data_IF_240371509956
#
_entry.id   IF_240371509956
#
_cell.length_a   1.000
_cell.length_b   1.000
_cell.length_c   1.000
_cell.angle_alpha   90.00
_cell.angle_beta   90.00
_cell.angle_gamma   90.00
#
_symmetry.space_group_name_H-M   'P 1'
#
loop_
_entity.id
_entity.type
_entity.pdbx_description
1 polymer ?
#
# COMPACT_ATOMS: atom_id res chain seq x y z
N UNK A 1 14.36 10.82 -24.54
CA UNK A 1 13.45 9.44 -23.34
C UNK A 1 13.07 10.42 -22.34
N UNK A 2 12.14 10.85 -21.84
CA UNK A 2 11.56 11.04 -20.32
C UNK A 2 12.18 10.52 -19.20
N UNK A 3 13.07 10.78 -18.52
CA UNK A 3 13.43 9.70 -17.42
C UNK A 3 11.85 9.44 -16.87
N UNK A 4 12.23 8.11 -16.33
CA UNK A 4 10.52 7.58 -15.76
C UNK A 4 10.76 8.21 -13.97
N UNK A 5 9.67 8.80 -13.55
CA UNK A 5 9.81 9.54 -12.69
C UNK A 5 9.97 8.26 -11.26
N UNK A 6 10.71 9.04 -10.09
CA UNK A 6 11.29 8.31 -8.84
C UNK A 6 10.31 9.21 -7.92
N UNK A 7 9.58 8.65 -7.24
CA UNK A 7 9.03 8.51 -5.93
C UNK A 7 9.52 7.96 -4.38
N UNK A 8 10.14 8.89 -3.53
CA UNK A 8 10.17 8.35 -2.57
C UNK A 8 9.29 8.22 -0.92
N UNK A 9 9.30 7.48 -0.67
CA UNK A 9 8.82 7.13 0.51
C UNK A 9 9.19 6.72 2.18
N UNK A 10 8.89 7.82 2.93
CA UNK A 10 9.54 7.36 3.93
C UNK A 10 9.01 7.09 5.33
N UNK A 11 9.65 6.72 6.21
CA UNK A 11 9.35 6.55 7.85
C UNK A 11 8.86 7.56 8.54
N UNK A 12 8.35 7.85 9.50
CA UNK A 12 8.12 8.98 9.95
C UNK A 12 9.53 9.75 10.81
N UNK A 13 10.33 9.08 11.04
CA UNK A 13 11.72 9.84 11.61
C UNK A 13 12.76 9.27 10.52
N UNK A 14 12.79 9.27 9.57
CA UNK A 14 13.45 9.14 8.31
C UNK A 14 14.52 8.08 8.09
N UNK A 15 14.59 7.38 8.74
CA UNK A 15 15.56 6.30 8.59
C UNK A 15 15.44 5.26 7.74
N UNK A 16 14.45 5.02 7.47
CA UNK A 16 14.06 3.99 6.52
C UNK A 16 13.28 4.47 5.08
N UNK A 17 14.04 4.57 4.00
CA UNK A 17 13.49 5.27 2.99
C UNK A 17 13.56 4.35 1.72
N UNK A 18 12.77 4.24 0.89
CA UNK A 18 11.75 3.18 0.17
C UNK A 18 11.87 4.21 -1.80
N UNK A 19 12.08 3.84 -2.61
CA UNK A 19 12.04 4.24 -3.99
C UNK A 19 10.86 3.40 -4.51
N UNK A 20 10.44 4.24 -5.57
CA UNK A 20 8.98 3.48 -6.51
C UNK A 20 9.46 4.55 -7.76
N UNK A 21 10.11 3.71 -8.99
CA UNK A 21 10.22 3.90 -10.09
C UNK A 21 8.96 4.09 -10.93
N UNK A 22 8.41 5.48 -12.02
CA UNK A 22 7.48 5.35 -12.80
C UNK A 22 6.04 5.31 -12.63
N UNK A 23 5.44 5.19 -13.04
CA UNK A 23 3.98 5.01 -13.10
C UNK A 23 3.32 3.47 -12.09
N UNK A 24 2.95 3.96 -10.81
CA UNK A 24 2.12 3.00 -10.31
C UNK A 24 0.95 2.00 -11.17
N UNK A 25 0.57 0.94 -10.65
CA UNK A 25 -0.64 0.14 -11.32
C UNK A 25 -1.75 0.81 -11.18
N UNK A 26 -2.02 1.57 -9.70
CA UNK A 26 -2.71 2.02 -8.90
C UNK A 26 -3.23 2.92 -7.75
N UNK A 27 -3.51 3.66 -7.52
CA UNK A 27 -3.89 4.09 -6.21
C UNK A 27 -5.30 3.99 -5.89
N UNK A 28 -5.73 3.80 -4.30
CA UNK A 28 -6.83 2.97 -3.78
C UNK A 28 -6.91 3.11 -2.59
N UNK A 29 -7.80 3.17 -1.96
CA UNK A 29 -8.33 3.10 -0.56
C UNK A 29 -9.01 2.21 -0.50
N UNK A 30 -8.87 0.77 0.53
CA UNK A 30 -9.28 -0.65 0.87
C UNK A 30 -9.85 -0.98 2.46
N UNK A 31 -11.03 -0.85 2.15
CA UNK A 31 -11.69 -1.49 3.26
C UNK A 31 -12.26 -2.74 4.01
N UNK A 32 -11.16 -3.29 3.11
CA UNK A 32 -11.18 -5.08 3.28
C UNK A 32 -11.21 -5.02 4.89
N UNK A 33 -11.54 -6.19 5.51
CA UNK A 33 -11.55 -6.68 6.91
C UNK A 33 -9.86 -6.60 7.46
N UNK A 34 -9.12 -7.73 6.68
CA UNK A 34 -7.64 -7.74 6.35
C UNK A 34 -6.85 -6.37 6.56
N UNK A 35 -7.39 -5.55 5.77
CA UNK A 35 -6.80 -3.81 5.90
C UNK A 35 -6.89 -3.48 7.06
N UNK A 36 -8.47 -3.22 7.82
CA UNK A 36 -8.91 -2.85 8.87
C UNK A 36 -7.70 -3.57 10.00
N UNK A 37 -8.12 -4.71 10.11
CA UNK A 37 -6.82 -5.51 11.31
C UNK A 37 -5.41 -5.21 11.50
N UNK A 38 -5.54 -5.13 10.21
CA UNK A 38 -3.83 -4.82 9.66
C UNK A 38 -3.45 -4.04 10.20
N UNK A 39 -4.22 -2.39 10.33
CA UNK A 39 -4.30 -0.95 10.44
C UNK A 39 -4.58 -1.00 12.20
N UNK A 40 -5.28 -1.81 12.56
CA UNK A 40 -5.24 -1.17 13.98
C UNK A 40 -4.16 -2.54 14.54
N UNK A 41 -3.72 -3.30 14.41
CA UNK A 41 -2.31 -4.00 14.73
C UNK A 41 -1.25 -3.43 14.50
N UNK A 42 -0.79 -2.35 13.32
CA UNK A 42 0.16 -1.64 13.51
C UNK A 42 0.00 0.25 14.56
N UNK A 43 -1.51 -0.01 14.36
CA UNK A 43 -1.77 0.94 15.38
C UNK A 43 -1.22 0.82 16.34
N UNK A 44 -1.46 -0.36 17.46
CA UNK A 44 -1.16 -0.87 19.15
C UNK A 44 0.04 -0.94 18.95
N UNK A 45 1.25 -0.61 18.18
CA UNK A 45 2.13 -0.90 18.47
C UNK A 45 2.94 0.55 19.17
N UNK A 46 3.92 0.78 20.61
CA UNK A 46 4.33 2.23 21.07
C UNK A 46 4.59 3.41 19.96
N UNK A 47 4.41 4.18 19.78
CA UNK A 47 4.22 5.47 19.10
C UNK A 47 4.30 5.15 17.64
N UNK A 48 3.20 4.52 17.06
CA UNK A 48 2.64 4.04 15.66
C UNK A 48 2.23 5.06 15.40
N UNK A 49 2.24 6.21 14.46
CA UNK A 49 1.07 6.80 13.36
C UNK A 49 0.09 6.21 13.19
N UNK A 50 -1.12 6.87 12.61
CA UNK A 50 -2.34 6.80 12.33
C UNK A 50 -1.96 5.85 10.95
N UNK A 51 -2.89 4.69 10.92
CA UNK A 51 -2.52 3.43 9.50
C UNK A 51 -3.79 3.98 8.45
N UNK A 52 -5.23 3.69 9.32
CA UNK A 52 -6.31 3.84 8.84
C UNK A 52 -6.83 5.27 9.02
N UNK A 53 -7.83 5.88 7.88
CA UNK A 53 -8.66 6.67 7.65
C UNK A 53 -9.79 7.04 8.51
N UNK A 54 -10.27 7.85 9.10
CA UNK A 54 -11.37 7.89 10.27
C UNK A 54 -12.51 6.81 9.87
N UNK A 55 -12.93 7.10 8.43
CA UNK A 55 -13.81 6.18 7.69
C UNK A 55 -13.70 4.81 7.85
N UNK A 56 -12.45 4.33 7.90
CA UNK A 56 -11.79 2.81 8.67
C UNK A 56 -11.12 2.50 6.83
N UNK A 57 -10.88 3.08 6.07
CA UNK A 57 -10.23 3.05 4.80
C UNK A 57 -8.52 3.47 5.03
N UNK A 58 -7.89 2.49 4.32
CA UNK A 58 -6.34 2.83 3.99
C UNK A 58 -5.87 2.53 2.49
N UNK A 59 -4.95 4.19 2.79
CA UNK A 59 -4.67 4.45 1.22
C UNK A 59 -3.68 3.83 0.82
N UNK A 60 -3.56 3.28 -0.04
CA UNK A 60 -2.50 2.38 -1.16
C UNK A 60 -2.01 3.04 -2.04
N UNK A 61 -0.69 2.76 -2.29
CA UNK A 61 -0.61 2.70 -4.45
C UNK A 61 0.61 1.63 -4.03
N UNK A 62 0.18 1.02 -5.41
CA UNK A 62 0.47 -0.18 -5.54
C UNK A 62 1.68 -0.13 -7.01
N UNK A 63 2.90 -0.64 -6.29
CA UNK A 63 3.78 -0.60 -7.83
C UNK A 63 4.20 -1.92 -7.85
N UNK A 64 4.51 -2.55 -9.08
CA UNK A 64 5.83 -3.31 -9.38
C UNK A 64 6.74 -3.95 -8.77
N UNK A 65 6.98 -5.06 -8.23
CA UNK A 65 8.16 -5.66 -7.36
C UNK A 65 9.35 -4.94 -7.99
N UNK A 66 9.61 -5.55 -9.21
CA UNK A 66 10.50 -4.66 -9.83
C UNK A 66 10.71 -3.49 -10.19
N UNK A 67 9.76 -2.48 -9.33
CA UNK A 67 9.91 -0.97 -9.66
C UNK A 67 9.58 -0.45 -8.14
N UNK A 68 10.30 -1.14 -6.78
CA UNK A 68 10.35 -0.90 -5.64
C UNK A 68 11.08 -1.56 -5.08
N UNK A 69 11.72 -0.27 -4.15
CA UNK A 69 12.64 -1.28 -3.61
C UNK A 69 13.36 -0.53 -2.26
N UNK A 70 13.94 -0.99 -1.23
CA UNK A 70 14.34 0.00 -0.02
C UNK A 70 16.06 0.55 -0.54
N UNK A 71 15.82 1.86 -0.06
CA UNK A 71 17.22 2.35 -0.89
C UNK A 71 18.21 2.85 0.91
N UNK A 72 17.39 2.70 1.37
CA UNK A 72 17.86 3.27 3.42
C UNK A 72 17.23 2.11 4.67
N UNK A 73 17.82 1.67 4.88
CA UNK A 73 17.35 1.04 6.69
C UNK A 73 16.67 -0.05 6.52
N UNK A 74 16.81 -1.37 5.51
CA UNK A 74 16.39 -2.17 4.85
C UNK A 74 15.95 -3.33 6.77
N UNK A 75 17.65 -3.12 7.05
CA UNK A 75 17.70 -3.85 9.16
C UNK A 75 16.81 -3.48 9.99
N UNK A 76 15.60 -2.21 9.61
CA UNK A 76 14.88 -1.58 10.68
C UNK A 76 13.63 -2.02 9.85
N UNK A 77 13.15 -2.88 9.15
CA UNK A 77 12.50 -3.79 8.29
C UNK A 77 12.10 -4.67 9.25
N UNK A 78 10.77 -4.60 9.71
CA UNK A 78 9.73 -6.10 10.31
C UNK A 78 8.73 -6.19 9.77
N UNK A 79 8.39 -7.62 9.54
CA UNK A 79 7.39 -8.39 8.58
C UNK A 79 6.24 -8.67 9.58
N UNK A 80 5.23 -7.96 9.86
CA UNK A 80 3.56 -8.42 10.47
C UNK A 80 2.30 -9.77 9.78
N UNK A 81 2.28 -10.85 10.46
CA UNK A 81 1.00 -11.14 9.88
C UNK A 81 0.24 -10.89 10.62
N UNK A 82 -1.45 -11.10 10.12
CA UNK A 82 -2.41 -11.53 11.07
C UNK A 82 -2.96 -12.71 11.42
N UNK A 83 -2.20 -13.40 10.59
CA UNK A 83 -1.73 -14.90 10.75
C UNK A 83 -0.87 -15.34 10.94
N UNK A 84 -0.45 -16.62 11.98
CA UNK A 84 0.81 -17.09 11.37
C UNK A 84 0.92 -17.84 9.84
N UNK A 85 -0.19 -18.23 8.97
CA UNK A 85 0.10 -19.33 7.60
C UNK A 85 -0.65 -18.18 6.45
N UNK A 86 -0.36 -16.58 6.94
CA UNK A 86 -0.84 -15.67 5.81
C UNK A 86 -0.08 -15.42 5.25
N UNK A 87 -0.19 -15.86 3.77
CA UNK A 87 0.90 -14.86 2.78
C UNK A 87 1.59 -14.00 3.01
N UNK A 88 0.28 -13.01 3.56
CA UNK A 88 0.54 -11.20 3.55
C UNK A 88 1.20 -10.94 4.46
N UNK A 89 2.35 -10.06 4.67
CA UNK A 89 3.48 -9.24 5.44
C UNK A 89 2.93 -7.92 5.66
N UNK A 90 2.95 -6.96 6.41
CA UNK A 90 2.57 -5.90 6.67
C UNK A 90 4.38 -5.35 7.42
N UNK A 91 4.86 -5.19 6.64
CA UNK A 91 6.20 -4.44 6.80
C UNK A 91 6.06 -3.13 7.36
N UNK A 92 6.61 -2.49 8.76
CA UNK A 92 7.03 -2.30 9.89
C UNK A 92 8.35 -1.31 9.74
N UNK A 93 8.49 -0.13 9.57
CA UNK A 93 9.49 0.42 10.31
C UNK A 93 9.88 0.52 11.30
N UNK A 94 10.93 -0.52 12.49
CA UNK A 94 10.75 -0.38 13.34
C UNK A 94 11.23 0.44 14.75
N UNK A 95 12.22 1.60 13.87
CA UNK A 95 12.55 3.01 14.29
C UNK A 95 11.82 3.71 14.60
N UNK A 96 10.24 3.96 14.43
CA UNK A 96 8.95 4.56 14.95
C UNK A 96 7.84 3.94 14.42
N UNK A 97 7.57 2.57 14.39
CA UNK A 97 6.80 1.87 13.94
C UNK A 97 5.74 2.25 12.96
N UNK A 98 6.03 2.77 11.95
CA UNK A 98 5.44 3.25 10.49
C UNK A 98 5.48 1.91 9.89
N UNK A 99 3.87 2.16 9.60
CA UNK A 99 3.25 0.95 8.43
C UNK A 99 4.00 1.58 7.08
N UNK A 100 4.57 0.77 6.39
CA UNK A 100 5.47 1.21 4.81
C UNK A 100 5.07 0.49 3.81
N UNK A 101 4.72 -0.89 3.65
CA UNK A 101 4.04 -1.24 2.86
C UNK A 101 3.60 -2.89 2.93
N UNK A 102 2.91 -3.48 2.28
CA UNK A 102 2.45 -5.07 2.18
C UNK A 102 2.68 -5.62 1.19
N UNK A 103 3.68 -6.99 1.00
CA UNK A 103 3.95 -7.60 -0.02
C UNK A 103 3.40 -9.27 0.79
N UNK A 104 3.98 -10.26 -0.20
CA UNK A 104 3.35 -11.48 0.06
C UNK A 104 4.87 -12.29 -0.47
N UNK A 105 4.38 -14.02 0.53
CA UNK A 105 5.85 -14.45 0.55
C UNK A 105 5.71 -15.11 -0.63
N UNK A 106 4.32 -15.88 -1.16
CA UNK A 106 3.76 -16.11 -2.74
C UNK A 106 3.40 -15.43 -3.13
N UNK A 107 3.05 -15.41 -4.91
CA UNK A 107 2.31 -14.98 -5.71
C UNK A 107 2.24 -13.58 -6.56
N UNK A 108 1.97 -12.37 -5.95
CA UNK A 108 1.40 -11.32 -6.46
C UNK A 108 2.70 -10.49 -6.81
N UNK A 109 2.99 -10.12 -7.90
CA UNK A 109 4.02 -9.14 -8.51
C UNK A 109 3.98 -8.01 -8.19
N UNK A 110 3.55 -7.43 -7.19
CA UNK A 110 3.20 -6.27 -6.98
C UNK A 110 3.98 -5.87 -5.83
N UNK A 111 3.80 -4.72 -4.75
CA UNK A 111 4.19 -4.37 -3.53
C UNK A 111 2.85 -3.23 -3.46
N UNK A 112 2.05 -3.16 -2.49
CA UNK A 112 1.34 -2.31 -1.75
C UNK A 112 1.58 -1.33 -0.51
N UNK A 113 2.20 -0.48 -1.52
CA UNK A 113 2.90 1.25 -0.20
C UNK A 113 1.65 1.55 0.40
N UNK A 114 2.05 1.71 1.55
CA UNK A 114 0.78 3.07 2.02
C UNK A 114 1.23 4.17 1.86
N UNK A 115 0.70 4.81 0.99
CA UNK A 115 0.13 6.21 0.51
C UNK A 115 0.80 7.27 1.31
N UNK A 116 0.31 7.21 2.34
CA UNK A 116 0.65 8.37 3.56
C UNK A 116 2.54 8.62 3.95
N UNK A 117 2.86 7.63 3.35
CA UNK A 117 4.30 7.63 3.48
C UNK A 117 5.05 8.13 2.41
N UNK A 118 4.35 8.41 1.15
CA UNK A 118 5.16 9.08 0.12
C UNK A 118 5.09 10.88 0.33
N UNK A 119 5.85 11.16 -0.37
CA UNK A 119 6.36 13.04 -0.14
C UNK A 119 6.19 13.47 -2.03
N UNK A 120 5.95 14.40 -1.91
CA UNK A 120 6.00 15.25 -2.95
C UNK A 120 4.86 15.23 -4.17
N UNK A 121 4.84 14.52 -5.41
CA UNK A 121 4.27 14.30 -6.01
C UNK A 121 3.43 13.27 -6.02
N UNK A 122 2.96 12.42 -5.24
CA UNK A 122 2.07 12.01 -4.55
C UNK A 122 0.79 11.17 -5.75
N UNK A 123 0.98 10.35 -5.91
CA UNK A 123 -0.39 9.95 -7.41
C UNK A 123 -1.76 9.85 -6.61
N UNK A 124 -2.71 10.50 -7.48
CA UNK A 124 -3.84 10.97 -7.37
C UNK A 124 -4.68 9.71 -6.59
N UNK A 125 -5.72 9.87 -5.71
CA UNK A 125 -6.53 8.69 -5.47
C UNK A 125 -7.39 8.36 -6.80
N UNK A 126 -7.50 7.14 -7.40
CA UNK A 126 -8.11 6.35 -8.17
C UNK A 126 -9.34 5.90 -8.23
N UNK A 127 -10.11 5.13 -6.58
CA UNK A 127 -10.75 4.30 -6.69
C UNK A 127 -10.81 3.95 -5.14
N UNK A 128 -11.98 3.55 -4.65
CA UNK A 128 -12.12 2.84 -3.39
C UNK A 128 -12.81 1.62 -3.52
N UNK A 129 -12.34 0.71 -2.84
CA UNK A 129 -12.39 -1.27 -3.20
C UNK A 129 -13.02 -1.56 -1.81
N UNK A 130 -13.75 -2.67 -1.68
CA UNK A 130 -14.06 -3.14 -0.52
C UNK A 130 -15.23 -2.61 0.41
N UNK A 131 -15.91 -1.49 -0.15
CA UNK A 131 -16.52 -0.68 0.73
C UNK A 131 -17.22 -1.24 0.97
N UNK A 132 -17.97 -2.42 0.63
CA UNK A 132 -18.86 -3.32 1.04
C UNK A 132 -18.68 -3.83 3.01
N UNK A 133 -17.16 -3.51 3.30
CA UNK A 133 -16.96 -3.97 4.67
C UNK A 133 -16.54 -2.75 5.54
N UNK A 134 -16.69 -1.73 5.40
CA UNK A 134 -16.43 0.17 5.33
C UNK A 134 -17.36 -0.38 7.14
N UNK A 135 -16.98 0.15 7.76
CA UNK A 135 -17.32 0.61 9.23
C UNK A 135 -18.88 1.02 9.32
N UNK A 136 -19.71 0.23 9.79
CA UNK A 136 -21.70 0.67 9.78
C UNK A 136 -21.85 1.92 10.15
N UNK A 137 -22.68 2.86 9.53
CA UNK A 137 -22.53 4.06 9.13
C UNK A 137 -21.65 5.32 9.06
N UNK A 138 -20.50 5.08 8.35
CA UNK A 138 -19.75 5.44 7.86
C UNK A 138 -20.07 6.16 6.47
N UNK A 139 -19.63 7.65 6.16
CA UNK A 139 -20.19 8.16 4.74
C UNK A 139 -18.87 7.89 4.49
N UNK A 140 -19.19 7.43 3.23
CA UNK A 140 -17.86 7.65 2.29
C UNK A 140 -17.69 9.04 1.27
N UNK A 141 -16.70 9.75 1.11
CA UNK A 141 -15.94 10.70 0.19
C UNK A 141 -16.71 10.48 -1.08
N UNK A 142 -17.07 10.58 -2.32
CA UNK A 142 -17.47 11.03 -3.23
C UNK A 142 -16.69 11.62 -4.19
N UNK A 143 -15.37 11.37 -3.81
CA UNK A 143 -14.25 11.75 -4.74
C UNK A 143 -13.83 11.44 -5.82
N UNK A 144 -14.21 9.53 -5.68
CA UNK A 144 -13.79 9.04 -6.71
C UNK A 144 -14.37 7.80 -6.52
N UNK A 145 -14.63 7.19 -7.40
CA UNK A 145 -15.04 5.95 -7.62
C UNK A 145 -15.20 4.68 -6.72
N UNK A 146 -16.58 4.31 -6.23
CA UNK A 146 -16.25 3.05 -4.83
C UNK A 146 -17.03 1.96 -5.44
N UNK A 147 -16.02 0.94 -5.55
CA UNK A 147 -16.66 -1.05 -5.85
C UNK A 147 -16.72 -1.22 -4.27
N UNK A 148 -18.06 -1.78 -4.32
CA UNK A 148 -18.04 -2.82 -3.04
C UNK A 148 -16.80 -4.48 -2.85
N UNK A 149 -16.05 -4.69 -4.08
CA UNK A 149 -15.56 -5.54 -3.98
C UNK A 149 -14.34 -5.41 -5.05
N UNK A 150 -13.49 -6.09 -5.57
CA UNK A 150 -12.51 -5.65 -6.36
C UNK A 150 -13.01 -5.68 -7.77
N UNK A 151 -13.09 -4.23 -8.29
CA UNK A 151 -13.49 -4.07 -9.76
C UNK A 151 -12.84 -5.00 -11.08
N UNK A 152 -13.33 -5.11 -12.23
CA UNK A 152 -12.54 -5.62 -12.74
C UNK A 152 -11.73 -5.18 -13.66
N UNK A 153 -11.67 -3.75 -13.35
CA UNK A 153 -10.71 -3.14 -14.50
C UNK A 153 -9.94 -2.71 -13.50
N UNK A 154 -9.60 -3.22 -11.83
CA UNK A 154 -8.43 -3.06 -11.44
C UNK A 154 -7.46 -4.47 -11.79
N UNK A 155 -8.46 -5.84 -11.99
CA UNK A 155 -7.71 -7.07 -12.02
C UNK A 155 -6.95 -7.00 -13.44
N UNK A 156 -7.71 -5.98 -14.78
CA UNK A 156 -7.38 -6.25 -15.57
C UNK A 156 -5.81 -5.24 -15.28
N UNK A 157 -5.81 -3.98 -14.63
CA UNK A 157 -4.28 -3.35 -14.47
C UNK A 157 -3.54 -4.37 -13.79
N UNK A 158 -3.59 -4.98 -13.40
CA UNK A 158 -2.54 -6.07 -12.43
C UNK A 158 -2.38 -6.66 -13.63
N UNK A 159 -3.19 -7.79 -13.87
CA UNK A 159 -2.63 -8.31 -15.54
C UNK A 159 -1.83 -7.68 -16.45
N UNK A 160 -2.07 -6.29 -16.65
CA UNK A 160 -1.10 -5.42 -17.69
C UNK A 160 -0.20 -5.74 -17.25
N UNK A 161 -0.13 -5.22 -15.56
CA UNK A 161 1.24 -5.01 -14.92
C UNK A 161 2.24 -6.12 -15.24
N UNK A 162 1.73 -7.23 -14.74
CA UNK A 162 2.21 -8.91 -14.74
C UNK A 162 2.62 -8.73 -16.26
N UNK A 163 1.75 -8.90 -17.35
CA UNK A 163 2.97 -8.79 -19.02
C UNK A 163 3.67 -8.25 -18.86
N UNK A 164 3.48 -6.94 -18.70
CA UNK A 164 4.90 -5.51 -18.60
C UNK A 164 5.97 -6.09 -17.70
N UNK A 165 5.85 -6.68 -16.84
CA UNK A 165 6.94 -7.03 -16.01
C UNK A 165 7.91 -8.11 -16.94
N UNK A 166 7.04 -9.17 -17.49
CA UNK A 166 7.30 -10.50 -17.74
C UNK A 166 8.35 -9.47 -19.28
N UNK A 167 7.63 -8.97 -20.14
CA UNK A 167 8.42 -8.54 -21.28
C UNK A 167 9.38 -7.58 -20.99
N UNK A 168 9.82 -7.25 -19.67
CA UNK A 168 10.97 -5.96 -19.50
C UNK A 168 10.41 -4.38 -19.83
N UNK A 169 9.21 -4.34 -19.82
CA UNK A 169 8.52 -2.79 -19.74
C UNK A 169 8.14 -1.65 -18.82
#
# INVERSE_FOLDING_TARGET
MTPSPIRTATCACGSVELEAVGKPIVSAVCYCDDCQKGARQIQALPNAGPVADPDGGTEYILYRKDRFACTKGADLLKSYKLKQMSATNRVVATCCNSAMFVNFDRGPFWVTAYRARFHGDVPPLQLRICTKFKPAGTALPRDVPSAERYPPLLVLKLLAARVAMLIGR
#
